data_IF_210109261090
#
_entry.id   IF_210109261090
#
_cell.length_a   1.000
_cell.length_b   1.000
_cell.length_c   1.000
_cell.angle_alpha   90.00
_cell.angle_beta   90.00
_cell.angle_gamma   90.00
#
_symmetry.space_group_name_H-M   'P 1'
#
loop_
_entity.id
_entity.type
_entity.pdbx_description
1 polymer ?
#
# COMPACT_ATOMS: atom_id res chain seq x y z
N UNK A 1 5.66 -19.06 -15.24
CA UNK A 1 6.16 -17.94 -14.18
C UNK A 1 5.48 -18.03 -13.40
N UNK A 2 5.65 -18.91 -12.03
CA UNK A 2 4.66 -18.39 -10.73
C UNK A 2 4.22 -17.39 -10.13
N UNK A 3 3.54 -16.86 -10.17
CA UNK A 3 2.85 -15.50 -9.45
C UNK A 3 3.79 -14.89 -8.22
N UNK A 4 4.23 -13.87 -8.08
CA UNK A 4 5.07 -13.49 -6.91
C UNK A 4 4.20 -13.73 -5.77
N UNK A 5 4.32 -14.31 -4.51
CA UNK A 5 3.92 -13.78 -3.54
C UNK A 5 4.01 -12.60 -2.66
N UNK A 6 3.12 -11.90 -1.62
CA UNK A 6 3.21 -10.65 -1.25
C UNK A 6 3.25 -11.17 0.67
N UNK A 7 4.15 -10.66 1.47
CA UNK A 7 4.36 -11.08 2.81
C UNK A 7 3.97 -9.57 3.26
N UNK A 8 3.20 -9.94 4.53
CA UNK A 8 3.25 -8.57 4.94
C UNK A 8 4.98 -8.81 6.41
N UNK A 9 5.55 -8.10 6.44
CA UNK A 9 6.51 -7.91 7.21
C UNK A 9 6.58 -7.07 8.37
N UNK A 10 6.15 -6.26 8.59
CA UNK A 10 5.76 -5.63 9.88
C UNK A 10 4.31 -4.71 9.21
N UNK A 11 4.28 -4.52 10.97
CA UNK A 11 2.69 -3.20 10.84
C UNK A 11 2.73 -2.30 12.24
N UNK A 12 3.43 -1.11 12.26
CA UNK A 12 3.13 -0.09 13.17
C UNK A 12 1.75 0.74 13.40
N UNK A 13 1.33 1.19 14.32
CA UNK A 13 -0.45 2.12 14.57
C UNK A 13 0.13 2.31 16.07
N UNK A 14 0.55 3.65 15.68
CA UNK A 14 1.05 4.69 17.11
C UNK A 14 0.33 6.42 16.44
N UNK A 15 -0.72 6.71 17.51
CA UNK A 15 -0.71 8.42 17.35
C UNK A 15 0.87 9.35 17.58
N UNK A 16 1.13 9.51 16.44
CA UNK A 16 2.48 10.19 16.80
C UNK A 16 1.87 12.03 16.25
N UNK A 17 2.83 12.50 16.80
CA UNK A 17 2.69 14.21 16.44
C UNK A 17 4.23 14.65 15.44
N UNK A 18 4.38 15.07 14.68
CA UNK A 18 5.08 15.36 13.78
C UNK A 18 6.44 15.20 13.58
N UNK A 19 7.22 16.05 14.72
CA UNK A 19 8.38 15.16 14.93
C UNK A 19 8.90 13.47 15.32
N UNK A 20 7.56 13.46 15.79
CA UNK A 20 8.02 11.57 16.39
C UNK A 20 7.83 10.60 14.86
N UNK A 21 6.80 11.45 14.93
CA UNK A 21 5.97 10.61 13.13
C UNK A 21 6.97 11.25 12.39
N UNK A 22 8.13 11.39 12.18
CA UNK A 22 9.27 12.34 11.00
C UNK A 22 10.69 10.81 11.87
N UNK A 23 10.64 10.82 12.80
CA UNK A 23 11.71 10.06 13.52
C UNK A 23 11.59 8.36 13.12
N UNK A 24 9.93 8.18 13.52
CA UNK A 24 9.58 6.67 13.59
C UNK A 24 9.37 6.28 11.82
N UNK A 25 9.33 6.95 11.06
CA UNK A 25 9.21 6.97 9.50
C UNK A 25 10.73 7.19 9.24
N UNK A 26 11.60 7.56 9.70
CA UNK A 26 12.94 7.75 8.91
C UNK A 26 13.93 6.11 9.85
N UNK A 27 13.57 6.01 10.80
CA UNK A 27 14.01 4.27 11.46
C UNK A 27 13.55 3.57 10.85
N UNK A 28 12.39 3.45 10.44
CA UNK A 28 11.19 2.23 9.51
C UNK A 28 12.57 2.42 8.08
N UNK A 29 12.55 3.16 7.77
CA UNK A 29 13.26 3.21 6.34
C UNK A 29 15.02 3.04 6.57
N UNK A 30 15.57 3.13 7.01
CA UNK A 30 16.75 2.48 7.95
C UNK A 30 16.80 1.13 8.18
N UNK A 31 15.66 0.63 8.98
CA UNK A 31 15.64 -0.83 9.36
C UNK A 31 15.42 -1.87 7.72
N UNK A 32 14.31 -0.98 7.13
CA UNK A 32 13.56 -2.01 5.73
C UNK A 32 14.35 -2.22 4.79
N UNK A 33 15.38 -0.94 4.44
CA UNK A 33 15.50 -0.10 3.22
C UNK A 33 14.78 -0.37 2.29
N UNK A 34 13.52 0.12 2.06
CA UNK A 34 12.33 -0.34 1.09
C UNK A 34 12.83 0.65 -0.52
N UNK A 35 12.63 0.01 -1.46
CA UNK A 35 12.84 0.59 -2.60
C UNK A 35 11.87 2.17 -2.87
N UNK A 36 10.65 1.87 -2.48
CA UNK A 36 9.62 3.14 -2.21
C UNK A 36 8.81 3.19 -1.25
N UNK A 37 8.76 4.37 -0.57
CA UNK A 37 7.87 4.62 0.74
C UNK A 37 6.44 5.69 0.25
N UNK A 38 5.04 5.06 0.03
CA UNK A 38 3.73 5.73 -0.14
C UNK A 38 3.57 6.14 1.27
N UNK A 39 3.16 7.53 0.77
CA UNK A 39 2.58 8.29 2.01
C UNK A 39 1.17 8.71 1.08
N UNK A 40 0.42 8.63 2.35
CA UNK A 40 -1.43 9.82 2.03
C UNK A 40 -0.78 10.91 1.85
N UNK A 41 -1.31 11.80 0.90
CA UNK A 41 -1.38 13.24 0.77
C UNK A 41 -2.27 14.12 1.52
N UNK A 42 -1.95 13.46 3.04
CA UNK A 42 -3.80 14.43 3.83
C UNK A 42 -2.68 14.99 5.31
N UNK A 43 -3.51 15.33 5.90
CA UNK A 43 -2.40 16.13 7.25
C UNK A 43 -1.19 16.14 6.80
N UNK A 44 -0.58 15.54 8.08
CA UNK A 44 0.92 15.56 7.93
C UNK A 44 1.61 14.57 6.89
N UNK A 45 1.06 14.32 6.20
CA UNK A 45 1.87 13.24 4.86
C UNK A 45 2.55 14.42 3.91
N UNK A 46 2.18 15.76 3.58
CA UNK A 46 3.08 16.04 2.91
C UNK A 46 4.03 16.88 3.36
N UNK A 47 3.99 17.46 4.68
CA UNK A 47 5.02 18.13 5.23
C UNK A 47 6.21 16.72 5.36
N UNK A 48 5.80 15.35 6.18
CA UNK A 48 6.36 14.50 5.87
C UNK A 48 7.21 13.65 4.67
N UNK A 49 6.19 13.94 3.61
CA UNK A 49 6.84 13.48 2.20
C UNK A 49 8.18 14.70 2.35
N UNK A 50 7.63 16.44 2.24
CA UNK A 50 8.86 17.19 2.15
C UNK A 50 10.69 16.49 2.31
N UNK A 51 10.20 16.54 3.99
CA UNK A 51 11.65 15.94 5.10
C UNK A 51 12.07 14.87 4.48
N UNK A 52 11.52 13.58 4.07
CA UNK A 52 11.93 12.47 3.84
C UNK A 52 12.88 12.68 1.92
N UNK A 53 12.02 13.14 1.33
CA UNK A 53 12.72 13.63 -0.13
C UNK A 53 13.93 14.29 0.45
N UNK A 54 13.96 15.60 0.98
CA UNK A 54 15.10 16.30 1.20
C UNK A 54 15.86 15.35 1.68
N UNK A 55 15.73 14.03 2.29
CA UNK A 55 16.94 13.26 2.79
C UNK A 55 17.41 12.24 1.63
N UNK A 56 16.91 12.31 0.58
CA UNK A 56 17.19 11.45 -0.80
C UNK A 56 16.61 9.86 -0.39
N UNK A 57 15.42 10.38 0.32
CA UNK A 57 14.19 8.76 0.44
C UNK A 57 13.43 8.74 -0.74
N UNK A 58 13.40 7.42 -1.60
CA UNK A 58 12.24 7.53 -2.69
C UNK A 58 10.82 7.93 -1.98
N UNK A 59 10.02 8.64 -1.98
CA UNK A 59 8.53 9.05 -1.91
C UNK A 59 7.42 9.07 -2.67
N UNK A 60 6.33 8.34 -2.98
CA UNK A 60 5.21 8.43 -3.60
C UNK A 60 4.02 8.94 -2.84
N UNK A 61 3.43 9.97 -3.21
CA UNK A 61 1.95 10.48 -2.58
C UNK A 61 1.17 9.57 -3.46
N UNK A 62 0.73 8.74 -2.42
CA UNK A 62 -1.20 8.66 -2.61
C UNK A 62 -2.30 9.70 -2.29
N UNK A 63 -3.08 10.04 -3.37
CA UNK A 63 -4.04 10.97 -3.18
C UNK A 63 -5.37 10.56 -3.23
N UNK A 64 -6.59 10.00 -2.47
CA UNK A 64 -7.60 9.67 -2.28
C UNK A 64 -8.29 10.62 -3.44
N UNK A 65 -9.26 9.79 -4.48
CA UNK A 65 -10.08 10.20 -5.18
C UNK A 65 -11.34 10.00 -5.04
N UNK A 66 -12.15 10.93 -5.31
CA UNK A 66 -13.76 10.33 -5.78
C UNK A 66 -14.00 9.24 -6.22
N UNK A 67 -13.17 8.73 -7.42
CA UNK A 67 -13.76 6.97 -7.69
C UNK A 67 -12.29 6.08 -7.15
N UNK A 68 -11.70 6.28 -6.19
CA UNK A 68 -10.76 5.38 -5.04
C UNK A 68 -10.91 5.64 -3.63
N UNK A 69 -12.56 5.55 -2.96
CA UNK A 69 -12.58 5.56 -1.86
C UNK A 69 -12.14 4.08 -1.06
N UNK A 70 -12.55 3.95 0.21
CA UNK A 70 -11.56 3.20 1.27
C UNK A 70 -12.16 1.69 0.30
N UNK A 71 -13.60 1.51 0.04
CA UNK A 71 -14.43 0.45 -0.43
C UNK A 71 -14.16 -0.36 -1.79
N UNK A 72 -13.59 0.94 -2.78
CA UNK A 72 -12.90 0.31 -3.73
C UNK A 72 -11.43 -0.16 -3.94
N UNK A 73 -10.75 0.63 -3.05
CA UNK A 73 -9.71 0.07 -3.24
C UNK A 73 -9.75 -1.73 -2.21
N UNK A 74 -10.45 -1.97 -1.21
CA UNK A 74 -10.56 -3.10 -0.66
C UNK A 74 -11.10 -3.84 -1.65
N UNK A 75 -12.22 -3.84 -2.34
CA UNK A 75 -12.61 -4.55 -3.19
C UNK A 75 -11.62 -4.98 -4.70
N UNK A 76 -10.83 -4.03 -4.68
CA UNK A 76 -9.75 -4.34 -5.93
C UNK A 76 -8.68 -5.14 -5.35
N UNK A 77 -8.32 -5.02 -4.18
CA UNK A 77 -7.87 -6.38 -4.02
C UNK A 77 -7.70 -7.12 -3.00
N UNK A 78 -9.15 -7.56 -2.73
CA UNK A 78 -9.45 -8.31 -2.34
C UNK A 78 -9.48 -10.30 -3.21
N UNK A 79 -9.39 -10.00 -4.00
CA UNK A 79 -9.51 -11.28 -5.43
C UNK A 79 -7.78 -11.67 -5.02
N UNK A 80 -6.82 -10.75 -4.20
CA UNK A 80 -5.35 -11.19 -4.10
C UNK A 80 -5.45 -12.20 -3.04
N UNK A 81 -6.15 -11.92 -1.68
CA UNK A 81 -6.21 -12.65 -0.67
C UNK A 81 -6.95 -13.63 -0.66
N UNK A 82 -7.95 -14.00 -1.84
CA UNK A 82 -8.80 -15.06 -2.05
C UNK A 82 -7.88 -16.17 -2.69
N UNK A 83 -7.06 -15.83 -4.13
CA UNK A 83 -6.11 -16.34 -4.06
C UNK A 83 -4.92 -17.05 -3.29
N UNK A 84 -4.80 -16.42 -2.66
CA UNK A 84 -3.83 -17.08 -1.31
C UNK A 84 -2.24 -16.70 -1.42
N UNK A 85 -1.84 -15.16 -2.38
CA UNK A 85 -0.72 -14.70 -2.93
C UNK A 85 0.22 -13.92 -1.63
N UNK A 86 -1.37 -13.36 -0.54
CA UNK A 86 -0.64 -12.52 0.69
C UNK A 86 -0.57 -13.43 1.69
N UNK A 87 0.63 -13.02 2.04
CA UNK A 87 0.70 -14.12 3.60
C UNK A 87 1.37 -13.13 4.55
N UNK A 88 0.89 -13.84 5.99
CA UNK A 88 1.40 -12.90 6.97
C UNK A 88 2.23 -13.94 8.48
N UNK A 89 3.02 -13.04 8.60
CA UNK A 89 3.62 -14.16 10.03
C UNK A 89 2.51 -14.89 11.18
N UNK A 90 2.93 -15.51 11.80
CA UNK A 90 1.98 -15.84 13.08
C UNK A 90 2.70 -14.73 14.52
N UNK A 91 2.22 -13.36 14.17
CA UNK A 91 3.01 -12.44 14.90
C UNK A 91 1.78 -11.56 15.39
N UNK A 92 1.52 -10.85 16.84
CA UNK A 92 0.80 -9.68 16.94
C UNK A 92 0.45 -8.91 16.07
N UNK A 93 1.15 -7.70 15.09
CA UNK A 93 0.97 -7.05 14.11
C UNK A 93 0.64 -7.44 13.45
N UNK A 94 0.52 -9.02 13.03
CA UNK A 94 -0.12 -9.46 11.48
C UNK A 94 -1.77 -9.60 12.34
N UNK A 95 -1.87 -10.26 13.77
CA UNK A 95 -2.91 -10.35 13.83
C UNK A 95 -4.50 -8.86 14.17
N UNK A 96 -3.19 -7.90 14.05
CA UNK A 96 -4.02 -6.86 14.66
C UNK A 96 -4.52 -6.48 12.88
N UNK A 97 -3.55 -6.29 11.75
CA UNK A 97 -4.25 -6.23 10.34
C UNK A 97 -5.18 -7.02 10.42
N UNK A 98 -5.12 -8.50 10.01
CA UNK A 98 -6.13 -8.65 10.15
C UNK A 98 -7.38 -9.22 10.84
N UNK A 99 -7.68 -8.63 11.82
CA UNK A 99 -8.77 -8.43 12.70
C UNK A 99 -9.05 -6.84 12.19
N UNK A 100 -8.39 -5.78 11.65
CA UNK A 100 -8.71 -4.87 11.28
C UNK A 100 -9.43 -4.77 10.12
N UNK A 101 -8.65 -5.30 9.04
CA UNK A 101 -9.68 -6.34 7.82
C UNK A 101 -10.81 -6.78 8.41
N UNK A 102 -10.53 -7.35 8.98
CA UNK A 102 -12.07 -8.47 9.20
C UNK A 102 -13.13 -7.66 9.60
N UNK A 103 -13.16 -6.37 10.47
CA UNK A 103 -13.92 -5.69 10.94
C UNK A 103 -14.36 -4.92 10.29
N UNK A 104 -13.56 -4.30 8.71
CA UNK A 104 -14.22 -3.69 7.45
C UNK A 104 -15.20 -3.83 7.01
N UNK A 105 -16.52 -2.54 6.63
CA UNK A 105 -16.06 -1.33 7.32
C UNK A 105 -16.90 -0.85 8.44
N UNK A 106 -16.99 -1.94 9.18
CA UNK A 106 -17.56 -1.79 10.73
C UNK A 106 -16.88 -1.02 11.77
N UNK A 107 -15.77 -1.77 11.29
CA UNK A 107 -14.74 -1.48 12.73
C UNK A 107 -14.98 -0.21 13.16
N UNK A 108 -14.07 0.25 14.53
CA UNK A 108 -13.65 1.70 14.84
C UNK A 108 -12.34 2.52 13.84
N UNK A 109 -11.54 1.47 13.62
CA UNK A 109 -9.99 2.15 13.07
C UNK A 109 -10.22 1.22 11.95
N UNK A 110 -9.49 1.74 10.72
CA UNK A 110 -9.48 1.41 9.24
C UNK A 110 -7.94 1.76 8.92
N UNK A 111 -7.19 2.65 9.78
CA UNK A 111 -5.64 2.68 9.35
C UNK A 111 -4.93 2.07 8.45
N UNK A 112 -4.60 0.15 9.47
CA UNK A 112 -3.84 -0.58 8.54
C UNK A 112 -4.65 -0.81 7.64
N UNK A 113 -5.87 -0.87 7.29
CA UNK A 113 -6.56 -1.33 6.31
C UNK A 113 -6.17 -0.36 5.24
N UNK A 114 -6.45 0.93 5.44
CA UNK A 114 -5.33 1.92 4.10
C UNK A 114 -4.16 1.86 3.86
N UNK A 115 -3.33 1.46 5.12
CA UNK A 115 -1.94 1.18 4.35
C UNK A 115 -1.82 -0.19 3.59
N UNK A 116 -2.54 -1.12 4.13
CA UNK A 116 -2.66 -2.35 3.27
C UNK A 116 -2.99 -2.09 1.82
N UNK A 117 -4.08 -2.07 1.72
CA UNK A 117 -4.85 -2.02 0.04
C UNK A 117 -3.52 -1.03 -0.39
N UNK A 118 -3.00 0.31 -0.39
CA UNK A 118 -2.38 1.10 -1.10
C UNK A 118 -1.02 0.41 -1.77
N UNK A 119 -0.17 -0.37 -0.97
CA UNK A 119 0.51 -1.16 -0.76
C UNK A 119 0.12 -2.59 -1.80
N UNK A 120 -0.32 -2.82 -1.41
CA UNK A 120 -1.27 -4.05 -2.84
C UNK A 120 -1.51 -3.67 -3.84
N UNK A 121 -2.39 -2.84 -4.06
CA UNK A 121 -2.48 -1.99 -5.44
C UNK A 121 -1.24 -1.56 -5.78
N UNK A 122 -0.27 -1.06 -5.64
CA UNK A 122 1.10 -0.49 -5.72
C UNK A 122 1.67 -1.90 -6.38
N UNK A 123 1.76 -2.82 -6.01
CA UNK A 123 1.93 -4.42 -6.20
C UNK A 123 2.10 -4.76 -7.74
N UNK A 124 0.45 -4.86 -7.22
CA UNK A 124 -0.60 -5.01 -8.77
C UNK A 124 -0.40 -4.18 -9.98
N UNK A 125 -0.10 -3.06 -9.63
CA UNK A 125 0.08 -2.25 -10.82
C UNK A 125 1.39 -2.25 -11.40
N UNK A 126 2.38 -2.55 -10.21
CA UNK A 126 3.91 -2.53 -10.71
C UNK A 126 4.17 -4.00 -11.66
N UNK A 127 3.11 -4.83 -11.85
CA UNK A 127 2.65 -6.19 -12.42
C UNK A 127 3.90 -7.27 -11.50
N UNK A 128 4.16 -6.82 -10.86
CA UNK A 128 4.68 -7.85 -9.27
C UNK A 128 3.64 -8.86 -9.04
N UNK A 129 2.04 -8.61 -9.19
CA UNK A 129 1.18 -9.46 -8.39
C UNK A 129 0.18 -9.54 -9.52
N UNK A 130 -0.14 -10.45 -10.49
CA UNK A 130 -1.03 -10.56 -11.41
C UNK A 130 -2.19 -11.30 -10.98
N UNK A 131 -3.64 -10.70 -11.82
CA UNK A 131 -5.17 -11.40 -11.59
C UNK A 131 -4.99 -11.56 -12.79
N UNK A 132 -6.30 -12.91 -13.15
CA UNK A 132 -6.54 -12.56 -14.26
C UNK A 132 -7.48 -11.92 -15.13
N UNK A 133 -8.05 -11.38 -14.42
CA UNK A 133 -8.52 -10.17 -14.74
C UNK A 133 -7.62 -8.57 -15.37
N UNK A 134 -6.40 -8.61 -14.83
CA UNK A 134 -5.27 -7.67 -15.50
C UNK A 134 -5.03 -8.16 -16.59
N UNK A 135 -5.03 -9.47 -17.52
CA UNK A 135 -4.49 -9.50 -19.04
C UNK A 135 -5.65 -9.26 -19.48
N UNK A 136 -7.10 -9.15 -19.27
CA UNK A 136 -8.32 -8.10 -19.69
C UNK A 136 -7.46 -6.99 -20.53
N UNK A 137 -7.69 -6.28 -19.70
CA UNK A 137 -7.79 -4.61 -19.83
C UNK A 137 -6.31 -4.38 -20.84
N UNK A 138 -5.27 -5.14 -20.66
CA UNK A 138 -4.14 -4.99 -21.92
C UNK A 138 -4.35 -5.53 -23.01
N UNK A 139 -5.55 -6.16 -22.96
CA UNK A 139 -6.23 -6.74 -24.81
C UNK A 139 -6.45 -5.78 -25.23
N UNK A 140 -7.18 -4.59 -24.90
CA UNK A 140 -8.14 -3.57 -24.72
C UNK A 140 -7.43 -1.85 -25.44
N UNK A 141 -6.16 -2.28 -25.18
CA UNK A 141 -5.09 -0.63 -25.63
C UNK A 141 -4.62 -0.67 -27.87
N UNK A 142 -5.18 -0.42 -28.14
CA UNK A 142 -4.32 0.07 -29.22
C UNK A 142 -3.53 0.79 -29.45
N UNK A 143 -2.00 0.18 -29.41
CA UNK A 143 -0.88 0.90 -29.33
C UNK A 143 -1.02 1.30 -30.55
N UNK A 144 -1.23 2.72 -30.55
CA UNK A 144 -0.99 3.89 -31.70
C UNK A 144 0.40 4.50 -31.35
N UNK A 145 1.18 3.93 -31.02
CA UNK A 145 2.42 4.23 -31.12
C UNK A 145 3.13 4.92 -32.62
N UNK A 146 2.48 6.35 -32.52
CA UNK A 146 3.46 7.23 -33.50
C UNK A 146 4.40 7.61 -33.02
N UNK A 147 5.57 7.52 -33.87
CA UNK A 147 7.33 7.61 -33.35
C UNK A 147 7.50 9.32 -34.24
N UNK A 148 7.19 10.26 -33.65
CA UNK A 148 8.14 11.18 -34.26
C UNK A 148 9.71 11.40 -33.88
#
# INVERSE_FOLDING_TARGET
DSPANLILLDAVKERLEFPELRRVALEQYRYWNPETVIIESKASGLPLTYELRKMGIPVINFTPSKGNDKHARVNAVAPLFESGVIWAPDHKFAEEVIEECASFPYGDHDDLVDSMTQAVMRFRQGGFVGHPEDERDEVSIPHNRTYY
#
